data_IF_284221968258
#
_entry.id   IF_284221968258
#
_cell.length_a   1.000
_cell.length_b   1.000
_cell.length_c   1.000
_cell.angle_alpha   90.00
_cell.angle_beta   90.00
_cell.angle_gamma   90.00
#
_symmetry.space_group_name_H-M   'P 1'
#
loop_
_entity.id
_entity.type
_entity.pdbx_description
1 polymer ?
#
# COMPACT_ATOMS: atom_id res chain seq x y z
N UNK A 1 -10.44 -9.98 -5.22
CA UNK A 1 -10.14 -8.51 -6.09
C UNK A 1 -9.80 -8.71 -7.29
N UNK A 2 -9.38 -8.22 -8.19
CA UNK A 2 -8.76 -8.06 -9.46
C UNK A 2 -7.48 -7.08 -9.13
N UNK A 3 -6.18 -7.70 -9.78
CA UNK A 3 -5.06 -6.59 -9.54
C UNK A 3 -4.94 -4.97 -9.92
N UNK A 4 -5.88 -4.51 -10.82
CA UNK A 4 -6.45 -3.65 -11.04
C UNK A 4 -6.83 -2.22 -10.20
N UNK A 5 -7.97 -3.03 -9.42
CA UNK A 5 -8.35 -2.27 -8.60
C UNK A 5 -7.55 -1.79 -7.35
N UNK A 6 -6.35 -3.18 -6.55
CA UNK A 6 -5.95 -2.55 -5.93
C UNK A 6 -4.51 -2.06 -6.46
N UNK A 7 -4.03 -1.68 -7.82
CA UNK A 7 -3.56 -0.55 -8.32
C UNK A 7 -3.55 0.00 -8.12
N UNK A 8 -4.87 0.35 -8.57
CA UNK A 8 -5.62 2.06 -8.46
C UNK A 8 -5.56 2.36 -7.10
N UNK A 9 -6.06 1.61 -5.97
CA UNK A 9 -6.40 2.04 -4.22
C UNK A 9 -4.64 2.27 -4.07
N UNK A 10 -3.60 2.19 -4.61
CA UNK A 10 -2.68 2.57 -4.08
C UNK A 10 -2.31 3.87 -4.78
N UNK A 11 -2.44 4.09 -6.47
CA UNK A 11 -2.44 5.39 -6.94
C UNK A 11 -3.40 6.40 -6.60
N UNK A 12 -4.02 6.15 -6.60
CA UNK A 12 -5.31 7.20 -5.41
C UNK A 12 -5.31 7.55 -4.22
N UNK A 13 -4.85 7.02 -3.22
CA UNK A 13 -4.16 6.92 -1.88
C UNK A 13 -2.71 8.19 -2.42
N UNK A 14 -2.18 8.50 -3.66
CA UNK A 14 -1.17 9.44 -3.29
C UNK A 14 -1.37 10.44 -4.31
N UNK A 15 -2.90 10.62 -4.90
CA UNK A 15 -2.94 11.49 -6.40
C UNK A 15 -3.28 12.86 -5.42
N UNK A 16 -3.50 13.03 -4.17
CA UNK A 16 -3.87 14.30 -3.20
C UNK A 16 -2.42 14.62 -2.51
N UNK A 17 -1.71 14.21 -2.34
CA UNK A 17 -0.43 13.96 -1.93
C UNK A 17 0.79 14.48 -2.68
N UNK A 18 0.91 16.10 -2.97
CA UNK A 18 1.91 16.42 -4.41
C UNK A 18 3.27 16.04 -3.75
N UNK A 19 3.60 15.61 -2.47
CA UNK A 19 4.87 15.06 -2.26
C UNK A 19 5.42 13.48 -2.23
N UNK A 20 3.70 12.94 -2.48
CA UNK A 20 4.15 11.27 -2.94
C UNK A 20 4.12 11.38 -3.87
N UNK A 21 5.34 10.96 -4.50
CA UNK A 21 5.62 10.29 -6.04
C UNK A 21 5.15 8.29 -6.74
N UNK A 22 3.99 8.39 -6.30
CA UNK A 22 3.12 7.14 -7.13
C UNK A 22 3.81 7.02 -8.26
N UNK A 23 5.11 6.14 -8.45
CA UNK A 23 5.49 5.36 -9.80
C UNK A 23 5.16 4.40 -10.18
N UNK A 24 5.30 3.53 -11.25
CA UNK A 24 4.67 2.15 -11.94
C UNK A 24 5.71 1.56 -11.12
N UNK A 25 6.59 1.71 -11.09
CA UNK A 25 7.57 0.71 -9.55
C UNK A 25 6.91 0.46 -8.00
N UNK A 26 6.66 1.78 -8.02
CA UNK A 26 6.40 1.89 -6.24
C UNK A 26 5.18 1.34 -6.16
N UNK A 27 4.29 0.93 -7.20
CA UNK A 27 2.85 0.18 -7.58
C UNK A 27 3.20 -0.70 -6.90
N UNK A 28 3.62 -1.42 -7.87
CA UNK A 28 4.45 -2.65 -8.39
C UNK A 28 4.77 -3.13 -6.84
N UNK A 29 5.69 -2.65 -6.25
CA UNK A 29 6.56 -2.87 -4.65
C UNK A 29 5.27 -2.91 -3.56
N UNK A 30 4.46 -1.98 -3.75
CA UNK A 30 2.84 -2.09 -2.51
C UNK A 30 1.69 -3.26 -2.88
N UNK A 31 1.83 -3.48 -4.49
CA UNK A 31 1.30 -4.51 -4.50
C UNK A 31 2.20 -5.95 -3.97
N UNK A 32 3.11 -6.37 -4.59
CA UNK A 32 4.03 -7.20 -3.93
C UNK A 32 3.86 -7.57 -2.16
N UNK A 33 4.04 -6.12 -1.46
CA UNK A 33 3.82 -5.98 -0.16
C UNK A 33 2.25 -6.50 0.07
N UNK A 34 1.42 -6.18 -0.25
CA UNK A 34 -0.14 -6.70 -0.40
C UNK A 34 -0.77 -8.38 -0.46
N UNK A 35 0.44 -8.52 -1.58
CA UNK A 35 0.00 -9.97 -1.36
C UNK A 35 0.40 -10.44 -0.88
N UNK A 36 1.99 -10.76 -0.46
CA UNK A 36 2.34 -10.60 0.57
C UNK A 36 1.67 -11.39 2.12
N UNK A 37 1.19 -9.75 2.51
CA UNK A 37 0.93 -9.68 3.60
C UNK A 37 -0.72 -10.63 3.62
N UNK A 38 -1.32 -10.89 2.47
CA UNK A 38 -2.67 -11.32 2.18
C UNK A 38 -2.33 -13.36 2.55
N UNK A 39 -1.30 -13.23 1.88
CA UNK A 39 -1.19 -14.85 1.84
C UNK A 39 -0.80 -15.13 3.68
N UNK A 40 -0.14 -14.55 4.07
CA UNK A 40 0.33 -14.60 5.29
C UNK A 40 -0.79 -14.81 6.63
N UNK A 41 -1.59 -13.27 6.40
CA UNK A 41 -2.72 -12.90 7.35
C UNK A 41 -4.00 -14.27 7.23
N UNK A 42 -4.10 -14.61 5.73
CA UNK A 42 -5.36 -15.12 5.54
C UNK A 42 -5.08 -16.41 5.23
N UNK A 43 -4.43 -16.87 5.73
CA UNK A 43 -4.27 -18.43 5.51
C UNK A 43 -3.71 -18.70 4.27
N UNK A 44 -3.10 -18.31 3.34
CA UNK A 44 -2.27 -18.88 2.30
C UNK A 44 -3.83 -18.03 1.11
N UNK A 45 -4.67 -17.26 1.26
CA UNK A 45 -5.48 -16.65 0.49
C UNK A 45 -5.07 -15.52 -0.28
N UNK A 46 -4.78 -15.40 -1.66
CA UNK A 46 -4.23 -14.72 -2.32
C UNK A 46 -5.23 -13.49 -2.62
N UNK A 47 -4.69 -11.95 -2.54
CA UNK A 47 -5.54 -10.86 -2.39
C UNK A 47 -6.01 -10.93 -4.13
N UNK A 48 -4.88 -11.05 -5.09
CA UNK A 48 -5.50 -10.97 -6.54
C UNK A 48 -4.60 -12.73 -6.87
N UNK A 49 -4.99 -12.86 -8.27
CA UNK A 49 -4.72 -14.19 -8.62
C UNK A 49 -3.28 -14.01 -9.30
N UNK A 50 -2.86 -12.63 -10.49
CA UNK A 50 -2.13 -12.59 -10.81
C UNK A 50 -0.68 -13.15 -10.04
N UNK A 51 0.57 -13.57 -10.86
CA UNK A 51 1.72 -13.75 -10.58
C UNK A 51 2.51 -12.65 -10.58
N UNK A 52 3.31 -12.49 -9.66
CA UNK A 52 4.97 -11.81 -9.90
C UNK A 52 5.77 -12.60 -10.74
N UNK A 53 6.57 -11.53 -11.54
CA UNK A 53 8.09 -12.03 -12.12
C UNK A 53 8.87 -11.43 -11.51
N UNK A 54 10.73 -11.74 -10.98
CA UNK A 54 11.40 -11.27 -10.66
C UNK A 54 12.35 -10.69 -11.97
N UNK A 55 11.84 -9.65 -11.99
CA UNK A 55 12.40 -8.46 -12.84
C UNK A 55 13.86 -7.67 -12.27
N UNK A 56 14.76 -6.93 -12.80
CA UNK A 56 15.87 -6.47 -12.53
C UNK A 56 15.63 -5.58 -11.03
N UNK A 57 14.35 -4.79 -11.73
CA UNK A 57 13.80 -3.80 -10.11
C UNK A 57 13.25 -4.67 -9.17
N UNK A 58 12.66 -6.16 -8.93
CA UNK A 58 12.70 -6.45 -7.85
C UNK A 58 10.78 -7.14 -8.65
N UNK A 59 9.99 -7.79 -7.70
CA UNK A 59 8.68 -8.41 -8.22
C UNK A 59 7.92 -7.35 -8.91
N UNK A 60 7.40 -7.88 -10.11
CA UNK A 60 6.76 -6.95 -10.91
C UNK A 60 5.28 -8.21 -11.93
N UNK A 61 4.08 -7.57 -11.97
CA UNK A 61 2.94 -7.91 -12.71
C UNK A 61 3.11 -7.37 -13.66
N UNK A 62 3.11 -7.76 -14.73
CA UNK A 62 3.71 -7.39 -16.69
C UNK A 62 2.36 -6.61 -16.86
N UNK A 63 0.95 -7.16 -16.31
CA UNK A 63 -0.32 -6.47 -16.89
C UNK A 63 -0.26 -4.86 -16.19
N UNK A 64 0.26 -4.78 -15.14
CA UNK A 64 0.20 -3.46 -14.13
C UNK A 64 1.38 -3.17 -15.01
N UNK A 65 2.37 -3.28 -15.04
CA UNK A 65 3.72 -2.52 -15.35
C UNK A 65 3.48 -2.02 -16.48
N UNK A 66 2.58 -2.75 -17.81
CA UNK A 66 2.34 -2.24 -19.42
C UNK A 66 1.38 -1.44 -18.79
N UNK A 67 -0.14 -1.19 -18.08
CA UNK A 67 -0.21 -0.21 -17.79
C UNK A 67 0.09 1.21 -17.24
N UNK A 68 0.77 1.17 -16.63
CA UNK A 68 1.45 1.81 -16.27
C UNK A 68 2.56 2.86 -16.57
N UNK A 69 2.97 1.94 -17.51
CA UNK A 69 4.59 2.20 -18.22
C UNK A 69 5.03 3.22 -18.57
N UNK A 70 3.49 4.13 -19.37
CA UNK A 70 3.46 5.41 -19.74
C UNK A 70 4.12 6.77 -18.95
N UNK A 71 3.77 6.55 -18.15
CA UNK A 71 4.38 7.68 -16.76
C UNK A 71 5.72 7.35 -16.88
N UNK A 72 6.62 6.18 -16.82
CA UNK A 72 8.17 5.97 -16.67
C UNK A 72 8.36 5.58 -15.01
N UNK A 73 9.16 7.07 -14.53
CA UNK A 73 9.68 7.36 -13.81
C UNK A 73 9.42 8.47 -13.10
N UNK A 74 7.63 8.90 -13.58
CA UNK A 74 6.96 10.19 -12.90
C UNK A 74 6.28 9.96 -12.25
N UNK A 75 5.30 10.14 -11.59
CA UNK A 75 4.33 10.51 -10.87
C UNK A 75 3.05 10.03 -11.70
N UNK A 76 1.83 8.78 -11.55
CA UNK A 76 0.82 8.44 -12.25
C UNK A 76 -0.09 9.72 -11.74
N UNK A 77 -0.85 9.94 -13.14
CA UNK A 77 -1.73 10.85 -12.81
C UNK A 77 -3.08 10.66 -12.59
N UNK A 78 -3.31 9.57 -13.12
CA UNK A 78 -4.80 9.27 -13.27
C UNK A 78 -5.20 7.54 -12.99
N UNK A 79 -6.21 7.04 -12.10
CA UNK A 79 -6.31 5.90 -12.28
C UNK A 79 -8.00 5.61 -13.20
N UNK A 80 -7.84 4.20 -13.78
CA UNK A 80 -8.95 4.14 -14.60
C UNK A 80 -10.52 4.08 -14.26
N UNK A 81 -10.83 3.37 -13.17
CA UNK A 81 -12.12 3.29 -12.40
C UNK A 81 -12.17 3.98 -11.12
N UNK A 82 -13.03 4.79 -10.88
CA UNK A 82 -13.25 5.75 -10.00
C UNK A 82 -13.95 4.56 -8.73
N UNK A 83 -14.49 3.58 -9.45
CA UNK A 83 -15.12 3.16 -7.80
C UNK A 83 -14.49 1.47 -7.78
N UNK A 84 -13.44 1.46 -7.72
CA UNK A 84 -12.59 0.37 -7.08
C UNK A 84 -12.97 -0.23 -5.80
N UNK A 85 -13.07 0.39 -4.85
CA UNK A 85 -13.28 0.18 -3.45
C UNK A 85 -14.38 -0.33 -2.79
N UNK A 86 -15.39 -0.59 -3.87
CA UNK A 86 -16.38 -1.32 -3.37
C UNK A 86 -16.20 -2.90 -3.80
N UNK A 87 -14.79 -3.02 -4.17
CA UNK A 87 -14.53 -4.41 -4.71
C UNK A 87 -13.82 -5.00 -3.94
N UNK A 88 -13.43 -4.59 -2.73
CA UNK A 88 -12.60 -4.90 -1.08
C UNK A 88 -13.50 -5.25 -0.22
N UNK A 89 -13.77 -6.59 0.44
CA UNK A 89 -13.95 -6.92 1.47
C UNK A 89 -13.60 -6.12 2.51
N UNK A 90 -14.07 -6.04 3.59
CA UNK A 90 -13.58 -5.15 4.83
C UNK A 90 -12.56 -5.42 5.31
N UNK A 91 -11.94 -7.03 5.44
CA UNK A 91 -10.70 -7.15 5.84
C UNK A 91 -9.79 -7.01 4.41
N UNK A 92 -9.88 -6.99 3.08
CA UNK A 92 -8.93 -6.61 1.78
C UNK A 92 -8.57 -5.19 2.12
N UNK A 93 -9.54 -4.26 2.57
CA UNK A 93 -9.15 -3.03 2.54
C UNK A 93 -8.40 -2.78 3.38
N UNK A 94 -9.05 -3.34 4.69
CA UNK A 94 -7.98 -3.00 6.14
C UNK A 94 -6.40 -3.37 5.82
N UNK A 95 -6.70 -4.54 5.09
CA UNK A 95 -5.49 -5.28 4.77
C UNK A 95 -4.33 -3.80 4.31
N UNK A 96 -4.94 -3.42 2.76
CA UNK A 96 -4.22 -2.29 1.87
C UNK A 96 -4.03 -1.51 3.02
N UNK A 97 -4.91 -0.78 3.94
CA UNK A 97 -4.69 0.34 4.87
C UNK A 97 -3.07 -0.17 5.45
N UNK A 98 -3.60 -1.20 5.92
CA UNK A 98 -2.11 -1.53 6.68
C UNK A 98 -0.73 -1.64 5.89
N UNK A 99 -1.06 -2.12 4.65
CA UNK A 99 0.08 -2.50 4.27
C UNK A 99 0.54 -0.66 3.80
N UNK A 100 -0.07 -0.41 3.18
CA UNK A 100 0.10 1.83 2.98
C UNK A 100 0.66 2.39 4.16
N UNK A 101 0.04 2.11 5.45
CA UNK A 101 0.89 2.93 6.89
C UNK A 101 2.20 2.16 6.68
N UNK A 102 2.51 0.65 6.87
CA UNK A 102 3.74 0.32 6.87
C UNK A 102 4.94 0.76 5.97
N UNK A 103 4.44 0.73 4.56
CA UNK A 103 5.39 0.56 3.30
C UNK A 103 5.68 2.00 2.44
N UNK A 104 4.35 2.90 2.74
CA UNK A 104 4.37 4.59 2.10
C UNK A 104 5.45 4.96 2.35
N UNK A 105 5.86 5.11 3.97
CA UNK A 105 6.94 5.99 4.34
C UNK A 105 8.50 5.53 3.62
N UNK A 106 8.61 4.17 3.17
CA UNK A 106 9.83 4.14 2.19
C UNK A 106 9.63 4.77 0.86
N UNK A 107 10.75 5.38 0.47
CA UNK A 107 11.35 5.46 -1.04
C UNK A 107 11.00 4.35 -1.91
N UNK A 108 11.02 4.79 -2.77
CA UNK A 108 11.21 3.82 -4.33
C UNK A 108 12.12 3.01 -4.21
N UNK A 109 13.36 3.08 -3.76
CA UNK A 109 14.46 2.57 -3.80
C UNK A 109 14.70 1.79 -2.44
N UNK A 110 14.14 2.28 -1.21
CA UNK A 110 13.92 1.71 -0.33
C UNK A 110 13.53 0.52 -0.18
N UNK A 111 11.91 0.20 -1.33
CA UNK A 111 11.25 -0.51 -1.51
C UNK A 111 11.88 -1.71 -2.28
N UNK A 112 12.77 -1.35 -3.39
CA UNK A 112 13.50 -2.28 -3.74
C UNK A 112 14.73 -3.22 -2.97
N UNK A 113 15.13 -2.41 -2.71
CA UNK A 113 16.14 -3.03 -1.53
C UNK A 113 15.35 -4.42 -0.04
N UNK A 114 14.63 -3.71 0.09
CA UNK A 114 13.63 -5.02 0.92
C UNK A 114 13.29 -6.07 -0.20
N UNK A 115 12.56 -5.68 -1.63
CA UNK A 115 12.40 -6.81 -2.18
C UNK A 115 13.83 -7.74 -2.43
N UNK A 116 15.23 -6.84 -2.34
CA UNK A 116 16.07 -7.85 -2.90
C UNK A 116 16.60 -8.29 -1.92
N UNK A 117 16.59 -8.29 -0.39
CA UNK A 117 17.00 -8.75 0.26
C UNK A 117 17.58 -10.27 0.24
N UNK A 118 18.64 -10.65 0.91
CA UNK A 118 18.88 -12.30 0.72
C UNK A 118 18.06 -12.87 1.19
N UNK A 119 17.28 -13.93 0.95
CA UNK A 119 16.34 -14.76 1.50
C UNK A 119 14.77 -14.77 0.75
N UNK A 120 14.66 -13.55 0.38
CA UNK A 120 13.50 -12.73 -0.43
C UNK A 120 12.85 -13.76 -0.99
N UNK A 121 11.43 -14.04 -1.39
CA UNK A 121 11.19 -14.78 -2.76
C UNK A 121 11.81 -14.30 -4.54
N UNK A 122 11.98 -12.97 -4.13
CA UNK A 122 12.55 -12.51 -5.42
C UNK A 122 13.88 -13.00 -5.40
N UNK A 123 14.70 -12.70 -4.45
CA UNK A 123 16.42 -13.13 -4.50
C UNK A 123 16.84 -14.75 -4.98
N UNK A 124 15.32 -15.41 -4.31
CA UNK A 124 15.46 -17.29 -4.73
C UNK A 124 15.18 -17.27 -5.98
N UNK A 125 14.69 -16.87 -6.33
CA UNK A 125 14.21 -16.79 -8.06
C UNK A 125 15.08 -16.17 -9.54
N UNK A 126 15.57 -15.16 -8.79
CA UNK A 126 16.09 -13.90 -10.02
C UNK A 126 17.40 -14.68 -10.70
N UNK A 127 16.84 -14.07 -11.69
CA UNK A 127 18.40 -14.65 -12.75
C UNK A 127 18.09 -13.52 -13.91
N UNK A 128 19.01 -12.57 -14.21
CA UNK A 128 19.43 -12.19 -14.67
C UNK A 128 19.00 -11.96 -16.36
N UNK A 129 17.81 -11.04 -16.67
CA UNK A 129 17.56 -11.38 -17.96
C UNK A 129 16.16 -12.42 -18.52
N UNK A 130 15.83 -13.13 -17.04
CA UNK A 130 14.74 -14.22 -16.83
C UNK A 130 13.55 -13.84 -16.34
N UNK A 131 12.69 -13.70 -17.08
CA UNK A 131 11.86 -13.50 -16.38
C UNK A 131 10.85 -14.39 -15.25
N UNK A 132 11.22 -15.08 -14.51
CA UNK A 132 11.23 -16.48 -13.56
C UNK A 132 9.95 -15.59 -12.29
N UNK A 133 8.69 -16.63 -12.59
CA UNK A 133 7.45 -16.65 -11.85
C UNK A 133 8.11 -16.90 -10.40
N UNK A 134 7.48 -15.89 -9.76
CA UNK A 134 7.75 -16.06 -8.09
C UNK A 134 6.70 -17.12 -7.55
N UNK A 135 7.06 -18.24 -6.93
CA UNK A 135 5.74 -18.82 -6.47
C UNK A 135 5.03 -18.27 -5.19
N UNK A 136 3.92 -18.02 -5.55
CA UNK A 136 3.01 -17.58 -4.14
C UNK A 136 2.99 -18.80 -2.65
N UNK A 137 3.51 -20.02 -2.71
CA UNK A 137 4.10 -20.51 -1.96
C UNK A 137 5.30 -19.91 -1.02
N UNK A 138 6.33 -19.30 -1.97
CA UNK A 138 7.65 -19.10 -1.45
C UNK A 138 7.97 -17.21 -1.14
N UNK A 139 6.07 -16.16 -1.24
CA UNK A 139 5.46 -15.10 -0.98
C UNK A 139 5.05 -15.41 0.36
N UNK A 140 4.33 -16.21 0.32
CA UNK A 140 3.64 -16.64 1.54
C UNK A 140 4.56 -17.08 3.10
N UNK A 141 5.69 -18.04 2.51
CA UNK A 141 6.72 -18.42 3.48
C UNK A 141 7.45 -17.30 4.08
N UNK A 142 7.91 -16.25 3.28
CA UNK A 142 8.51 -15.68 3.60
C UNK A 142 7.32 -14.41 4.53
N UNK A 143 6.40 -13.92 3.79
CA UNK A 143 5.77 -13.15 5.15
C UNK A 143 5.58 -13.97 6.26
N UNK A 144 5.20 -14.58 6.41
CA UNK A 144 4.89 -15.70 7.31
C UNK A 144 6.23 -15.26 8.23
N UNK A 145 7.48 -15.89 8.37
CA UNK A 145 8.59 -15.59 8.89
C UNK A 145 9.18 -13.98 9.25
N UNK A 146 7.96 -12.69 8.54
CA UNK A 146 8.61 -11.51 9.22
C UNK A 146 7.88 -11.41 10.63
N UNK A 147 8.05 -10.09 11.13
CA UNK A 147 7.45 -9.90 12.30
C UNK A 147 5.73 -9.51 12.12
N UNK A 148 4.93 -9.96 12.81
CA UNK A 148 3.34 -9.85 12.38
C UNK A 148 3.27 -7.83 11.74
N UNK A 149 2.57 -7.91 11.00
CA UNK A 149 1.85 -6.61 10.25
C UNK A 149 0.82 -6.16 11.54
N UNK A 150 0.38 -5.11 12.17
CA UNK A 150 -0.55 -5.08 12.96
C UNK A 150 -1.33 -4.82 12.29
N UNK A 151 -2.88 -4.69 12.59
CA UNK A 151 -3.76 -3.69 12.07
C UNK A 151 -3.82 -2.71 12.64
N UNK A 152 -4.11 -1.54 12.23
CA UNK A 152 -4.08 -0.28 12.05
C UNK A 152 -5.73 -0.50 12.62
N UNK A 153 -5.87 -0.27 14.00
CA UNK A 153 -7.50 0.21 14.50
C UNK A 153 -7.01 2.04 14.56
N UNK A 154 -7.77 2.29 14.42
CA UNK A 154 -8.05 4.17 14.66
C UNK A 154 -8.82 3.97 16.47
N UNK A 155 -8.24 4.66 17.05
CA UNK A 155 -7.96 5.05 18.51
C UNK A 155 -9.92 5.61 18.33
N UNK A 156 -10.63 5.01 19.25
CA UNK A 156 -11.41 5.82 19.61
C UNK A 156 -11.66 6.73 19.94
N UNK A 157 -11.51 7.95 19.48
CA UNK A 157 -11.10 9.68 19.94
C UNK A 157 -12.72 9.02 20.59
N UNK A 158 -12.53 9.88 22.10
CA UNK A 158 -14.12 9.93 23.10
C UNK A 158 -13.96 11.63 22.66
N UNK A 159 -15.13 12.65 23.48
CA UNK A 159 -14.99 13.94 23.18
C UNK A 159 -14.33 14.54 23.88
N UNK A 160 -13.52 13.54 24.76
CA UNK A 160 -12.77 14.12 25.93
C UNK A 160 -11.18 14.32 24.96
N UNK A 161 -10.90 13.78 24.14
CA UNK A 161 -9.88 13.66 23.03
C UNK A 161 -9.57 14.87 22.27
N UNK A 162 -10.93 15.52 22.60
CA UNK A 162 -10.83 17.19 21.59
C UNK A 162 -10.72 18.29 22.11
N UNK A 163 -9.86 19.36 21.67
CA UNK A 163 -9.40 20.54 22.86
C UNK A 163 -9.72 21.59 22.46
N UNK A 164 -11.47 21.40 22.62
CA UNK A 164 -12.52 22.38 22.50
C UNK A 164 -14.37 22.04 22.22
N UNK A 165 -15.35 23.31 21.66
CA UNK A 165 -15.99 22.65 21.78
C UNK A 165 -16.61 23.29 20.17
N UNK A 166 -17.74 23.02 19.43
CA UNK A 166 -18.15 23.97 18.46
C UNK A 166 -19.58 24.86 19.06
N UNK A 167 -19.54 26.40 18.65
CA UNK A 167 -20.41 27.27 19.19
C UNK A 167 -21.54 26.78 18.60
N UNK A 168 -22.70 26.98 19.09
CA UNK A 168 -24.01 26.35 18.83
C UNK A 168 -24.83 27.36 17.76
N UNK A 169 -24.03 28.52 17.81
CA UNK A 169 -24.81 29.37 16.99
C UNK A 169 -24.31 29.56 15.64
N UNK A 170 -22.79 29.99 15.42
CA UNK A 170 -22.12 30.01 14.59
C UNK A 170 -21.72 28.59 13.57
N UNK A 171 -21.38 27.96 14.53
CA UNK A 171 -21.00 26.35 14.39
C UNK A 171 -18.95 26.16 14.53
N UNK A 172 -18.33 27.71 14.56
CA UNK A 172 -17.11 27.92 14.58
C UNK A 172 -16.84 26.96 15.98
N UNK A 173 -15.36 26.53 15.95
CA UNK A 173 -14.54 25.72 16.65
C UNK A 173 -14.05 26.66 17.55
N UNK A 174 -13.90 26.20 18.78
CA UNK A 174 -14.02 27.25 19.87
C UNK A 174 -13.04 26.63 20.91
N UNK A 175 -11.78 26.64 21.17
CA UNK A 175 -10.58 26.70 22.08
C UNK A 175 -11.06 27.04 23.35
N UNK A 176 -10.34 25.98 24.31
CA UNK A 176 -10.30 26.30 26.10
C UNK A 176 -9.89 28.12 26.27
N UNK A 177 -11.06 28.66 27.19
CA UNK A 177 -10.01 30.28 27.28
C UNK A 177 -8.60 30.00 27.82
N UNK A 178 -8.07 29.21 28.20
CA UNK A 178 -6.11 29.30 28.60
C UNK A 178 -5.38 29.15 27.52
N UNK A 179 -5.82 28.54 26.26
CA UNK A 179 -5.26 28.33 24.77
C UNK A 179 -5.93 29.18 23.83
N UNK A 180 -6.78 30.47 24.79
CA UNK A 180 -6.85 31.68 23.45
C UNK A 180 -5.59 32.07 24.08
N UNK A 181 -4.50 32.56 23.20
CA UNK A 181 -3.31 33.42 23.03
C UNK A 181 -4.16 35.03 23.63
N UNK A 182 -3.68 35.32 25.03
CA UNK A 182 -3.89 35.87 25.98
C UNK A 182 -3.28 37.69 25.22
N UNK A 183 -4.24 38.15 23.68
CA UNK A 183 -4.00 39.41 23.12
C UNK A 183 -4.80 40.58 23.86
#
# INVERSE_FOLDING_TARGET
>A
CKVQDVADFFVDSALNDPDDNMTNLRVNKLLFFAQGWSLARRNGKPLFNDDFFAWDLGPVIPDVYHRFKVAGRNKIQDVDNENYDENFSEEEAQLLIDVLRAYSRYSTSGLVDMTHRSGTPWSKVYEAHVNNVIPKKDIQAYFESLPVLESFSMPVLSENDFIGHRDEVTGHYVLPEEWADGR
#
